data_IF_304931232677
#
_entry.id   IF_304931232677
#
_cell.length_a   1.000
_cell.length_b   1.000
_cell.length_c   1.000
_cell.angle_alpha   90.00
_cell.angle_beta   90.00
_cell.angle_gamma   90.00
#
_symmetry.space_group_name_H-M   'P 1'
#
loop_
_entity.id
_entity.type
_entity.pdbx_description
1 polymer ?
#
# COMPACT_ATOMS: atom_id res chain seq x y z
N UNK A 1 36.03 -14.15 -62.99
CA UNK A 1 35.77 -12.76 -62.07
C UNK A 1 34.85 -12.28 -61.29
N UNK A 2 35.67 -11.48 -60.15
CA UNK A 2 35.12 -11.15 -59.00
C UNK A 2 33.63 -10.23 -59.06
N UNK A 3 33.09 -10.09 -57.92
CA UNK A 3 32.58 -8.49 -57.68
C UNK A 3 30.59 -8.96 -58.17
N UNK A 4 29.94 -8.27 -56.95
CA UNK A 4 29.95 -7.92 -55.25
C UNK A 4 28.41 -7.43 -55.10
N UNK A 5 27.81 -7.71 -53.78
CA UNK A 5 27.12 -7.36 -52.60
C UNK A 5 26.06 -6.17 -52.86
N UNK A 6 25.39 -6.71 -52.41
CA UNK A 6 24.12 -6.02 -51.06
C UNK A 6 23.36 -4.93 -51.50
N UNK A 7 22.06 -4.70 -51.05
CA UNK A 7 21.55 -3.74 -50.48
C UNK A 7 20.54 -4.74 -49.60
N UNK A 8 20.59 -5.48 -48.42
CA UNK A 8 20.18 -4.77 -47.24
C UNK A 8 18.29 -4.64 -46.50
N UNK A 9 17.93 -6.00 -46.18
CA UNK A 9 17.11 -6.03 -44.70
C UNK A 9 15.80 -5.22 -44.88
N UNK A 10 14.76 -6.48 -44.49
CA UNK A 10 13.86 -5.76 -43.66
C UNK A 10 13.25 -6.95 -42.46
N UNK A 11 13.82 -7.31 -41.76
CA UNK A 11 13.54 -7.73 -40.44
C UNK A 11 14.89 -8.46 -39.85
N UNK A 12 15.09 -7.91 -38.65
CA UNK A 12 16.26 -8.42 -37.52
C UNK A 12 15.68 -10.24 -37.24
N UNK A 13 14.67 -10.22 -37.50
CA UNK A 13 14.36 -11.13 -36.42
C UNK A 13 14.57 -12.92 -37.46
N UNK A 14 14.73 -12.32 -39.38
CA UNK A 14 14.78 -13.09 -40.10
C UNK A 14 15.94 -13.74 -40.15
N UNK A 15 17.39 -13.03 -40.13
CA UNK A 15 18.81 -13.27 -40.53
C UNK A 15 18.80 -13.86 -38.53
N UNK A 16 18.29 -14.01 -37.78
CA UNK A 16 18.47 -14.74 -36.32
C UNK A 16 18.02 -16.91 -36.76
N UNK A 17 16.90 -16.66 -37.65
CA UNK A 17 16.87 -18.14 -37.77
C UNK A 17 17.80 -18.54 -38.70
N UNK A 18 18.30 -18.05 -39.85
CA UNK A 18 18.92 -18.68 -40.72
C UNK A 18 20.56 -18.72 -40.06
N UNK A 19 21.01 -18.11 -38.80
CA UNK A 19 22.57 -17.91 -38.60
C UNK A 19 22.35 -18.58 -37.21
N UNK A 20 22.15 -20.46 -37.21
CA UNK A 20 21.78 -21.16 -36.22
C UNK A 20 22.94 -20.92 -34.80
N UNK A 21 23.23 -20.01 -34.22
CA UNK A 21 24.14 -19.95 -32.80
C UNK A 21 23.50 -20.25 -31.92
N UNK A 22 23.08 -21.43 -31.70
CA UNK A 22 22.27 -22.07 -30.67
C UNK A 22 22.59 -21.20 -29.21
N UNK A 23 24.63 -21.35 -29.42
CA UNK A 23 24.51 -20.63 -27.67
C UNK A 23 24.32 -19.61 -27.50
N UNK A 24 23.71 -18.29 -28.31
CA UNK A 24 23.60 -17.26 -28.45
C UNK A 24 21.46 -17.41 -27.70
N UNK A 25 21.23 -17.89 -28.51
CA UNK A 25 19.83 -18.38 -28.32
C UNK A 25 20.14 -18.79 -26.38
N UNK A 26 20.29 -19.93 -26.29
CA UNK A 26 20.59 -20.55 -25.00
C UNK A 26 21.19 -19.24 -23.73
N UNK A 27 22.31 -18.69 -24.38
CA UNK A 27 22.42 -17.11 -23.52
C UNK A 27 21.27 -16.19 -23.04
N UNK A 28 20.26 -16.00 -24.22
CA UNK A 28 19.47 -15.42 -23.86
C UNK A 28 18.22 -15.72 -23.55
N UNK A 29 17.72 -17.15 -23.70
CA UNK A 29 17.12 -18.22 -22.59
C UNK A 29 17.52 -18.59 -20.79
N UNK A 30 18.81 -18.85 -20.58
CA UNK A 30 19.48 -18.24 -19.55
C UNK A 30 19.24 -17.06 -18.82
N UNK A 31 19.79 -16.23 -19.51
CA UNK A 31 19.61 -15.15 -18.58
C UNK A 31 18.17 -14.55 -18.46
N UNK A 32 17.30 -14.68 -19.44
CA UNK A 32 16.27 -14.46 -19.12
C UNK A 32 15.68 -15.43 -18.17
N UNK A 33 15.74 -16.41 -17.93
CA UNK A 33 15.49 -17.36 -16.84
C UNK A 33 16.26 -16.95 -15.10
N UNK A 34 17.72 -16.69 -15.45
CA UNK A 34 18.51 -15.95 -14.50
C UNK A 34 17.44 -14.76 -14.06
N UNK A 35 17.03 -13.61 -15.25
CA UNK A 35 16.15 -12.76 -14.41
C UNK A 35 15.28 -12.80 -13.78
N UNK A 36 14.24 -13.86 -14.58
CA UNK A 36 13.26 -14.10 -13.72
C UNK A 36 13.09 -15.03 -12.34
N UNK A 37 13.96 -15.67 -12.20
CA UNK A 37 14.68 -16.38 -11.08
C UNK A 37 14.70 -15.27 -9.77
N UNK A 38 15.81 -14.30 -10.35
CA UNK A 38 15.78 -12.83 -9.55
C UNK A 38 15.18 -12.04 -9.27
N UNK A 39 14.00 -11.76 -9.89
CA UNK A 39 13.38 -10.61 -10.10
C UNK A 39 11.95 -11.52 -9.43
N UNK A 40 11.64 -13.25 -9.46
CA UNK A 40 10.76 -13.54 -9.01
C UNK A 40 10.98 -14.10 -7.33
N UNK A 41 12.19 -13.95 -7.05
CA UNK A 41 12.63 -14.34 -5.81
C UNK A 41 12.75 -12.46 -4.90
N UNK A 42 13.00 -10.86 -5.79
CA UNK A 42 12.49 -10.32 -5.66
C UNK A 42 11.22 -9.86 -5.08
N UNK A 43 10.55 -10.37 -6.14
CA UNK A 43 9.11 -9.89 -5.84
C UNK A 43 8.21 -10.84 -4.74
N UNK A 44 9.00 -11.69 -4.32
CA UNK A 44 8.29 -12.68 -3.29
C UNK A 44 9.00 -12.16 -1.79
N UNK A 45 10.19 -11.18 -1.73
CA UNK A 45 10.34 -10.17 -1.16
C UNK A 45 10.03 -9.03 -0.68
N UNK A 46 8.93 -8.31 -1.93
CA UNK A 46 8.53 -7.42 -2.28
C UNK A 46 7.16 -7.84 -1.17
N UNK A 47 6.35 -8.93 -1.67
CA UNK A 47 5.14 -9.15 -0.71
C UNK A 47 6.06 -9.69 0.52
N UNK A 48 6.54 -10.25 1.26
CA UNK A 48 7.06 -10.54 2.72
C UNK A 48 7.46 -9.01 3.13
N UNK A 49 7.69 -8.02 2.57
CA UNK A 49 7.91 -6.75 3.38
C UNK A 49 6.49 -6.09 3.24
N UNK A 50 5.48 -6.48 4.46
CA UNK A 50 4.61 -6.07 5.02
C UNK A 50 4.93 -4.56 5.51
N UNK A 51 4.32 -3.68 4.81
CA UNK A 51 4.93 -2.26 4.72
C UNK A 51 4.37 -2.05 5.95
N UNK A 52 5.21 -1.77 6.80
CA UNK A 52 4.91 -1.87 8.36
C UNK A 52 4.58 -0.08 8.44
N UNK A 53 3.18 0.04 8.15
CA UNK A 53 2.84 1.25 8.26
C UNK A 53 2.53 2.00 9.52
N UNK A 54 2.91 3.28 10.03
CA UNK A 54 2.37 3.62 11.48
C UNK A 54 1.40 4.92 10.63
N UNK A 55 0.64 5.20 11.78
CA UNK A 55 -0.20 6.07 11.93
C UNK A 55 -0.63 6.89 13.25
N UNK A 56 -0.71 7.91 12.88
CA UNK A 56 -1.66 9.03 14.38
C UNK A 56 -2.31 9.20 14.41
N UNK A 57 -3.12 8.62 15.68
CA UNK A 57 -4.53 8.44 15.93
C UNK A 57 -4.71 9.86 17.27
N UNK A 58 -5.67 10.43 16.86
CA UNK A 58 -6.03 11.08 17.80
C UNK A 58 -7.65 11.11 19.06
N UNK A 59 -7.88 11.32 19.68
CA UNK A 59 -9.20 10.69 20.41
C UNK A 59 -10.22 11.85 20.12
N UNK A 60 -9.66 12.90 19.58
CA UNK A 60 -11.37 14.02 18.81
C UNK A 60 -10.79 14.46 17.34
N UNK A 61 -11.63 15.07 16.65
CA UNK A 61 -11.19 15.72 15.20
C UNK A 61 -10.90 17.08 15.27
N UNK A 62 -10.18 17.83 14.48
CA UNK A 62 -9.61 19.03 14.51
C UNK A 62 -10.87 20.00 14.42
N UNK A 63 -11.91 19.86 13.76
CA UNK A 63 -13.63 20.29 13.57
C UNK A 63 -13.66 20.43 15.39
N UNK A 64 -13.56 19.20 16.22
CA UNK A 64 -14.08 19.50 17.75
C UNK A 64 -13.54 20.96 18.35
N UNK A 65 -14.47 21.61 19.07
CA UNK A 65 -13.56 22.70 20.25
C UNK A 65 -12.44 22.53 20.82
N UNK A 66 -11.51 23.43 20.75
CA UNK A 66 -10.18 23.35 21.51
C UNK A 66 -10.02 22.95 22.82
N UNK A 67 -10.91 22.83 23.36
CA UNK A 67 -11.25 22.60 25.15
C UNK A 67 -10.55 21.08 25.07
N UNK A 68 -10.83 20.54 23.72
CA UNK A 68 -10.63 18.67 24.73
C UNK A 68 -9.52 18.24 23.76
N UNK A 69 -8.57 18.72 23.43
CA UNK A 69 -7.38 19.26 22.29
C UNK A 69 -6.09 18.30 23.49
N UNK A 70 -6.62 16.80 23.41
CA UNK A 70 -5.47 15.61 23.53
C UNK A 70 -4.21 15.28 22.76
N UNK A 71 -3.39 15.24 23.22
CA UNK A 71 -2.49 14.04 22.23
C UNK A 71 -2.53 12.92 21.57
N UNK A 72 -2.19 13.04 20.35
CA UNK A 72 -2.66 11.92 19.07
C UNK A 72 -1.43 10.74 20.41
N UNK A 73 -1.57 9.63 19.57
CA UNK A 73 -0.50 8.49 19.78
C UNK A 73 0.11 7.66 18.29
N UNK A 74 1.41 7.75 18.46
CA UNK A 74 1.49 6.78 17.17
C UNK A 74 1.66 5.09 17.10
N UNK A 75 1.29 4.60 16.00
CA UNK A 75 0.82 3.08 16.58
C UNK A 75 1.06 2.94 14.88
N UNK A 76 1.36 1.73 15.30
CA UNK A 76 1.93 0.67 14.19
C UNK A 76 0.19 0.15 13.71
N UNK A 77 0.14 0.38 12.17
CA UNK A 77 -1.07 -0.24 11.50
C UNK A 77 -0.79 -1.72 12.07
N UNK A 78 -2.17 -2.01 12.32
CA UNK A 78 -2.41 -3.79 12.59
C UNK A 78 -3.08 -4.12 11.46
N UNK A 79 -3.42 -5.70 11.63
CA UNK A 79 -3.90 -6.48 10.20
C UNK A 79 -5.20 -5.86 10.15
N UNK A 80 -6.02 -5.72 11.05
CA UNK A 80 -7.88 -5.15 11.20
C UNK A 80 -7.93 -3.77 12.00
N UNK A 81 -8.96 -3.44 11.46
CA UNK A 81 -9.42 -1.91 11.94
C UNK A 81 -9.75 -2.01 13.06
N UNK A 82 -10.60 -3.17 13.93
CA UNK A 82 -10.80 -3.39 14.74
C UNK A 82 -9.66 -3.15 16.05
N UNK A 83 -8.50 -4.15 15.79
CA UNK A 83 -7.45 -4.57 16.39
C UNK A 83 -6.44 -2.79 16.68
N UNK A 84 -6.63 -1.56 15.40
CA UNK A 84 -6.59 -0.50 15.29
C UNK A 84 -7.36 0.39 16.53
N UNK A 85 -8.08 -0.07 16.53
CA UNK A 85 -9.33 0.47 17.65
C UNK A 85 -9.00 0.59 18.44
N UNK A 86 -8.83 -0.67 19.23
CA UNK A 86 -8.71 -1.68 20.72
C UNK A 86 -7.65 -1.43 21.14
N UNK A 87 -6.40 -0.79 20.52
CA UNK A 87 -5.10 -0.47 20.91
C UNK A 87 -4.84 0.69 20.70
N UNK A 88 -5.55 2.24 19.89
CA UNK A 88 -5.52 3.04 20.27
C UNK A 88 -6.47 3.56 21.42
N UNK A 89 -7.83 2.88 21.67
CA UNK A 89 -8.96 3.00 22.85
C UNK A 89 -7.97 2.73 24.25
N UNK A 90 -7.16 1.76 24.17
CA UNK A 90 -6.34 1.31 25.21
C UNK A 90 -5.18 2.32 25.93
N UNK A 91 -4.76 2.56 24.69
CA UNK A 91 -3.52 3.80 25.15
C UNK A 91 -3.87 5.35 25.03
N UNK A 92 -5.20 5.97 24.71
CA UNK A 92 -5.75 6.86 24.66
C UNK A 92 -6.56 7.36 25.68
N UNK A 93 -7.08 5.85 26.05
CA UNK A 93 -8.03 5.90 27.71
C UNK A 93 -9.56 6.13 27.36
N UNK A 94 -9.78 6.15 25.95
CA UNK A 94 -10.85 6.61 25.40
C UNK A 94 -11.70 5.10 24.93
N UNK A 95 -12.94 4.60 25.82
CA UNK A 95 -13.96 3.69 25.90
C UNK A 95 -14.50 4.12 24.77
N UNK A 96 -15.18 4.54 24.04
CA UNK A 96 -16.30 5.24 23.36
C UNK A 96 -16.11 5.18 21.82
N UNK A 97 -14.65 4.71 21.23
CA UNK A 97 -14.66 4.84 19.50
C UNK A 97 -15.01 3.32 18.91
N UNK A 98 -16.00 3.31 18.14
CA UNK A 98 -16.65 2.46 17.49
C UNK A 98 -15.51 2.26 16.36
N UNK A 99 -15.50 3.40 15.80
CA UNK A 99 -14.34 3.66 14.18
C UNK A 99 -13.55 4.63 14.23
N UNK A 100 -12.66 4.43 12.90
CA UNK A 100 -11.40 5.59 12.73
C UNK A 100 -11.89 6.63 11.38
N UNK A 101 -11.69 7.71 11.55
CA UNK A 101 -11.67 8.43 10.29
C UNK A 101 -10.85 9.00 10.16
N UNK A 102 -11.10 9.36 9.00
CA UNK A 102 -9.71 10.53 7.81
C UNK A 102 -10.01 11.70 8.49
N UNK A 103 -8.75 12.81 8.34
CA UNK A 103 -9.03 14.35 8.54
C UNK A 103 -9.78 14.92 7.50
N UNK A 104 -10.76 14.35 6.41
CA UNK A 104 -11.64 14.67 5.89
C UNK A 104 -13.30 14.44 6.47
N UNK A 105 -13.08 13.25 7.56
CA UNK A 105 -14.23 13.40 8.50
C UNK A 105 -14.49 11.27 7.54
N UNK A 106 -13.84 11.13 6.38
CA UNK A 106 -14.34 10.34 5.94
C UNK A 106 -13.98 8.65 6.61
N UNK A 107 -15.03 7.82 7.05
CA UNK A 107 -14.86 6.27 7.86
C UNK A 107 -13.64 5.54 7.18
N UNK A 108 -12.71 5.07 7.76
CA UNK A 108 -11.94 3.98 6.91
C UNK A 108 -12.34 3.09 7.33
N UNK A 109 -13.13 1.53 6.40
CA UNK A 109 -13.26 0.99 6.81
C UNK A 109 -12.07 -0.54 6.65
N UNK A 110 -11.54 -0.09 6.10
CA UNK A 110 -9.94 -1.29 5.13
C UNK A 110 -8.46 -0.29 5.80
N UNK A 111 -8.00 -1.22 6.17
CA UNK A 111 -6.52 -0.92 6.90
C UNK A 111 -5.92 -0.59 5.64
N UNK A 112 -5.98 -1.29 4.55
CA UNK A 112 -5.16 -0.72 2.82
C UNK A 112 -5.23 1.07 2.78
N UNK A 113 -6.45 0.94 3.02
CA UNK A 113 -6.37 2.98 2.73
C UNK A 113 -5.76 3.68 4.15
N UNK A 114 -5.07 3.34 4.96
CA UNK A 114 -4.32 3.78 5.66
C UNK A 114 -2.53 4.01 5.05
N UNK A 115 -2.73 5.61 5.06
CA UNK A 115 -1.14 5.68 4.43
C UNK A 115 0.13 5.45 5.50
N UNK A 116 1.10 5.71 5.42
CA UNK A 116 2.39 5.61 5.98
C UNK A 116 2.40 7.22 6.95
N UNK A 117 2.18 7.50 8.00
CA UNK A 117 2.48 8.74 8.60
C UNK A 117 1.09 9.43 8.92
N UNK A 118 -0.39 8.53 8.29
CA UNK A 118 -1.60 9.25 8.20
C UNK A 118 -2.04 9.88 9.67
N UNK A 119 -2.69 10.82 9.65
CA UNK A 119 -3.70 10.68 10.81
C UNK A 119 -4.65 10.70 10.64
N UNK A 120 -5.44 10.05 11.86
CA UNK A 120 -6.30 9.20 12.18
C UNK A 120 -7.24 9.68 13.34
N UNK A 121 -8.49 9.80 13.79
CA UNK A 121 -9.05 10.32 14.41
C UNK A 121 -10.49 8.87 14.94
N UNK A 122 -10.04 8.99 16.29
CA UNK A 122 -11.32 7.83 16.50
C UNK A 122 -13.04 8.54 16.97
N UNK A 123 -13.48 8.08 16.34
CA UNK A 123 -15.31 8.56 16.30
C UNK A 123 -15.89 7.35 17.07
N UNK A 124 -16.66 7.82 18.71
CA UNK A 124 -17.91 6.97 18.72
C UNK A 124 -18.62 6.82 18.19
N UNK A 125 -19.62 6.13 17.84
CA UNK A 125 -21.06 6.01 17.41
C UNK A 125 -21.72 6.98 18.97
N UNK A 126 -22.28 8.15 18.43
CA UNK A 126 -23.21 8.62 19.08
C UNK A 126 -24.17 8.29 18.19
N UNK A 127 -24.76 7.41 19.16
CA UNK A 127 -26.18 6.90 18.91
C UNK A 127 -27.35 8.42 18.67
N UNK A 128 -27.37 8.74 17.76
CA UNK A 128 -28.38 10.16 17.62
C UNK A 128 -28.53 10.99 18.96
N UNK A 129 -28.14 11.95 19.06
CA UNK A 129 -28.89 12.55 20.06
C UNK A 129 -29.84 13.03 19.35
N UNK A 130 -30.51 11.95 19.72
CA UNK A 130 -32.48 12.80 20.01
C UNK A 130 -32.71 13.75 20.94
N UNK A 131 -32.78 14.66 20.13
CA UNK A 131 -33.31 15.93 20.86
C UNK A 131 -34.40 15.63 21.72
N UNK A 132 -34.30 15.75 23.21
CA UNK A 132 -35.85 15.38 23.85
C UNK A 132 -36.42 16.70 24.29
N UNK A 133 -36.32 17.81 23.18
CA UNK A 133 -36.59 19.17 23.09
C UNK A 133 -37.99 19.57 22.12
N UNK A 134 -38.92 18.53 21.89
CA UNK A 134 -39.93 19.97 22.01
C UNK A 134 -40.73 18.53 21.97
N UNK A 135 -42.22 18.44 22.37
CA UNK A 135 -43.15 19.78 23.04
C UNK A 135 -43.67 19.59 24.40
#
# INVERSE_FOLDING_TARGET
MYSGLCRWGNTPIDDGRMCGNKNLIKLLEDAKVGQLSEISSSRQEITDKIHRRKCTVFPFHPWDPEEDRKSGIVLWVSDTIEELIKKATKQLEFSNASCILSEDGGKILDVDLINDGQKLYLSGETHSKINLNSI
#
